data_IF_630798909466
#
_entry.id   IF_630798909466
#
_cell.length_a   1.000
_cell.length_b   1.000
_cell.length_c   1.000
_cell.angle_alpha   90.00
_cell.angle_beta   90.00
_cell.angle_gamma   90.00
#
_symmetry.space_group_name_H-M   'P 1'
#
loop_
_entity.id
_entity.type
_entity.pdbx_description
1 polymer ?
#
# COMPACT_ATOMS: atom_id res chain seq x y z
N UNK A 1 17.63 1.24 -21.22
CA UNK A 1 16.05 1.85 -21.56
C UNK A 1 15.81 2.82 -21.48
N UNK A 2 15.03 3.90 -22.51
CA UNK A 2 14.50 5.23 -22.54
C UNK A 2 13.55 5.11 -21.14
N UNK A 3 13.54 6.31 -20.63
CA UNK A 3 12.79 6.52 -19.22
C UNK A 3 11.10 6.63 -19.85
N UNK A 4 10.82 7.09 -21.43
CA UNK A 4 9.59 7.35 -21.85
C UNK A 4 9.10 5.32 -22.01
N UNK A 5 10.20 4.73 -22.00
CA UNK A 5 9.57 2.98 -22.31
C UNK A 5 9.17 2.76 -21.17
N UNK A 6 9.68 3.19 -20.01
CA UNK A 6 9.57 3.19 -18.48
C UNK A 6 8.39 3.39 -18.20
N UNK A 7 8.33 4.91 -18.33
CA UNK A 7 6.87 5.33 -18.33
C UNK A 7 5.46 4.95 -19.19
N UNK A 8 5.90 4.05 -20.60
CA UNK A 8 4.79 3.66 -20.78
C UNK A 8 3.98 2.11 -20.26
N UNK A 9 5.24 1.58 -19.82
CA UNK A 9 5.45 0.37 -19.33
C UNK A 9 4.84 0.26 -17.59
N UNK A 10 5.00 1.73 -16.96
CA UNK A 10 4.26 1.55 -16.22
C UNK A 10 2.84 2.39 -15.55
N UNK A 11 2.00 3.14 -17.14
CA UNK A 11 0.83 3.42 -17.05
C UNK A 11 0.51 2.21 -17.95
N UNK A 12 0.86 1.29 -18.36
CA UNK A 12 0.38 0.25 -19.17
C UNK A 12 -0.26 -1.04 -17.96
N UNK A 13 0.69 -1.23 -16.90
CA UNK A 13 0.47 -2.04 -15.21
C UNK A 13 -0.61 -1.16 -14.79
N UNK A 14 -0.25 0.09 -15.02
CA UNK A 14 -1.94 1.07 -13.99
C UNK A 14 -3.14 1.02 -14.22
N UNK A 15 -3.00 0.83 -16.05
CA UNK A 15 -4.46 0.33 -16.83
C UNK A 15 -4.78 -1.27 -16.38
N UNK A 16 -3.88 -2.16 -16.77
CA UNK A 16 -4.45 -3.70 -16.09
C UNK A 16 -4.82 -3.69 -14.81
N UNK A 17 -3.80 -3.29 -14.13
CA UNK A 17 -4.68 -3.61 -12.22
C UNK A 17 -5.70 -2.76 -12.33
N UNK A 18 -6.08 -1.52 -13.03
CA UNK A 18 -7.35 -0.73 -12.98
C UNK A 18 -8.49 -1.39 -13.30
N UNK A 19 -8.32 -2.54 -14.59
CA UNK A 19 -9.47 -3.17 -15.36
C UNK A 19 -9.68 -4.32 -14.90
N UNK A 20 -8.54 -4.95 -14.24
CA UNK A 20 -9.13 -6.60 -14.06
C UNK A 20 -8.82 -7.26 -12.86
N UNK A 21 -10.10 -6.94 -12.03
CA UNK A 21 -10.21 -7.08 -10.42
C UNK A 21 -9.62 -8.39 -10.34
N UNK A 22 -10.27 -9.66 -10.91
CA UNK A 22 -10.05 -11.07 -11.37
C UNK A 22 -8.75 -11.84 -11.14
N UNK A 23 -7.81 -10.55 -10.84
CA UNK A 23 -6.40 -11.03 -11.39
C UNK A 23 -5.77 -10.78 -10.27
N UNK A 24 -6.49 -10.35 -8.97
CA UNK A 24 -5.72 -9.22 -8.13
C UNK A 24 -4.71 -10.19 -7.18
N UNK A 25 -4.91 -11.37 -6.88
CA UNK A 25 -3.99 -12.76 -6.31
C UNK A 25 -2.38 -12.64 -6.89
N UNK A 26 -2.90 -12.44 -8.46
CA UNK A 26 -1.52 -12.40 -9.01
C UNK A 26 -0.48 -11.61 -9.42
N UNK A 27 -1.54 -10.46 -9.13
CA UNK A 27 -0.75 -8.78 -9.54
C UNK A 27 -0.20 -9.12 -7.79
N UNK A 28 -0.63 -9.52 -7.37
CA UNK A 28 0.11 -9.40 -5.36
C UNK A 28 1.80 -10.26 -5.73
N UNK A 29 1.45 -11.49 -6.42
CA UNK A 29 2.43 -12.10 -6.60
C UNK A 29 3.53 -11.69 -7.26
N UNK A 30 3.33 -11.16 -8.31
CA UNK A 30 4.09 -10.68 -9.52
C UNK A 30 4.34 -9.23 -9.87
N UNK A 31 3.14 -8.54 -9.60
CA UNK A 31 3.14 -7.33 -9.92
C UNK A 31 3.78 -6.41 -8.69
N UNK A 32 2.88 -6.44 -7.77
CA UNK A 32 3.19 -5.93 -6.30
C UNK A 32 4.48 -5.98 -6.43
N UNK A 33 5.62 -7.28 -5.70
CA UNK A 33 7.40 -6.99 -5.26
C UNK A 33 7.67 -5.93 -6.51
N UNK A 34 7.55 -6.33 -7.70
CA UNK A 34 7.47 -5.46 -9.01
C UNK A 34 8.39 -3.87 -9.12
N UNK A 35 6.51 -3.45 -8.90
CA UNK A 35 6.21 -2.01 -8.47
C UNK A 35 7.05 -1.65 -7.00
N UNK A 36 7.42 -2.31 -5.65
CA UNK A 36 7.82 -2.14 -4.57
C UNK A 36 9.23 -1.60 -4.81
N UNK A 37 9.86 -2.86 -6.20
CA UNK A 37 11.28 -2.84 -6.29
C UNK A 37 11.39 -1.61 -6.80
N UNK A 38 10.74 -1.28 -7.63
CA UNK A 38 10.45 0.13 -8.77
C UNK A 38 10.81 1.35 -8.12
N UNK A 39 10.54 1.66 -6.71
CA UNK A 39 10.64 2.64 -6.00
C UNK A 39 11.47 3.57 -5.77
N UNK A 40 12.59 3.15 -5.96
CA UNK A 40 13.97 3.89 -6.34
C UNK A 40 14.29 4.21 -7.46
N UNK A 41 13.07 4.77 -8.30
CA UNK A 41 13.33 5.07 -9.86
C UNK A 41 14.14 6.44 -9.81
N UNK A 42 14.83 7.16 -10.53
CA UNK A 42 16.07 8.29 -10.86
C UNK A 42 14.97 9.45 -11.03
N UNK A 43 14.08 8.81 -12.46
CA UNK A 43 13.41 10.17 -12.94
C UNK A 43 12.09 10.31 -12.41
N UNK A 44 11.55 11.23 -12.07
CA UNK A 44 10.68 11.88 -10.76
C UNK A 44 9.06 11.54 -11.56
N UNK A 45 9.18 11.93 -12.99
CA UNK A 45 7.66 11.51 -13.53
C UNK A 45 7.72 10.04 -13.62
N UNK A 46 8.45 9.15 -14.30
CA UNK A 46 8.65 7.76 -14.04
C UNK A 46 8.28 7.31 -12.65
N UNK A 47 8.99 7.60 -11.42
CA UNK A 47 8.55 7.28 -10.32
C UNK A 47 7.29 7.76 -9.92
N UNK A 48 6.65 8.99 -10.28
CA UNK A 48 5.13 8.99 -9.69
C UNK A 48 4.33 8.04 -10.91
N UNK A 49 4.57 7.91 -12.16
CA UNK A 49 3.65 6.70 -12.57
C UNK A 49 3.57 5.27 -12.23
N UNK A 50 5.01 4.97 -11.13
CA UNK A 50 4.95 4.00 -10.78
C UNK A 50 4.37 3.99 -9.16
N UNK A 51 4.39 5.05 -8.81
CA UNK A 51 3.37 5.03 -7.42
C UNK A 51 1.86 5.03 -7.28
N UNK A 52 1.60 5.66 -8.73
CA UNK A 52 0.24 5.72 -9.15
C UNK A 52 -0.59 4.01 -9.61
N UNK A 53 0.43 3.42 -10.16
CA UNK A 53 0.32 2.05 -10.41
C UNK A 53 0.00 0.97 -9.46
N UNK A 54 0.53 1.36 -7.86
CA UNK A 54 0.57 0.73 -6.77
C UNK A 54 -0.52 1.46 -6.02
N UNK A 55 -0.87 2.68 -6.18
CA UNK A 55 -1.98 3.25 -5.70
C UNK A 55 -3.38 2.79 -6.43
N UNK A 56 -3.56 2.05 -7.43
CA UNK A 56 -4.37 1.66 -8.20
C UNK A 56 -5.01 -0.17 -7.54
N UNK A 57 -3.65 -0.39 -7.84
CA UNK A 57 -3.61 -1.77 -6.70
C UNK A 57 -4.02 -1.74 -5.40
N UNK A 58 -3.65 -0.79 -4.50
CA UNK A 58 -4.53 -1.06 -3.64
C UNK A 58 -6.16 -0.65 -3.02
N UNK A 59 -6.14 0.29 -4.29
CA UNK A 59 -7.82 0.55 -4.52
C UNK A 59 -8.62 -0.35 -5.11
N UNK A 60 -8.04 -1.08 -5.73
CA UNK A 60 -8.80 -2.43 -6.24
C UNK A 60 -9.01 -3.39 -5.14
N UNK A 61 -8.18 -3.49 -4.28
CA UNK A 61 -7.87 -4.73 -3.07
C UNK A 61 -9.01 -4.01 -2.07
N UNK A 62 -9.21 -2.50 -2.10
CA UNK A 62 -10.33 -2.07 -1.31
C UNK A 62 -11.49 -3.02 -1.29
N UNK A 63 -12.32 -3.39 -0.06
CA UNK A 63 -13.56 -4.42 -0.28
C UNK A 63 -14.24 -3.94 -1.07
N UNK A 64 -14.64 -3.85 -2.10
CA UNK A 64 -16.07 -3.42 -2.86
C UNK A 64 -17.10 -3.60 -2.11
N UNK A 65 -17.17 -3.40 -0.58
CA UNK A 65 -18.51 -3.60 0.07
C UNK A 65 -19.19 -5.11 -0.14
N UNK A 66 -18.85 -5.71 -1.01
CA UNK A 66 -19.18 -7.12 -1.39
C UNK A 66 -18.67 -8.68 -0.29
N UNK A 67 -17.51 -8.67 0.57
CA UNK A 67 -16.21 -9.22 1.72
C UNK A 67 -17.80 -9.34 2.48
N UNK A 68 -18.21 -8.27 2.99
CA UNK A 68 -19.32 -8.53 3.81
C UNK A 68 -20.22 -9.20 3.95
N UNK A 69 -20.64 -9.93 3.07
CA UNK A 69 -21.73 -10.36 2.61
C UNK A 69 -21.96 -12.22 2.55
N UNK A 70 -20.56 -12.45 2.92
CA UNK A 70 -20.41 -13.84 3.22
C UNK A 70 -20.01 -14.62 4.31
N UNK A 71 -19.96 -14.71 5.25
CA UNK A 71 -19.73 -15.75 5.98
C UNK A 71 -18.68 -16.87 5.94
N UNK A 72 -19.37 -17.63 4.75
CA UNK A 72 -18.95 -18.98 4.21
C UNK A 72 -18.09 -18.59 3.18
N UNK A 73 -17.87 -17.33 3.06
CA UNK A 73 -16.54 -17.44 1.85
C UNK A 73 -15.47 -17.61 2.65
N UNK A 74 -14.89 -17.93 4.34
CA UNK A 74 -13.72 -17.49 4.79
C UNK A 74 -12.86 -18.47 5.01
N UNK A 75 -13.39 -19.58 4.03
CA UNK A 75 -12.46 -21.21 4.51
C UNK A 75 -11.46 -21.53 3.07
N UNK A 76 -11.46 -20.24 2.00
CA UNK A 76 -10.69 -20.94 0.99
C UNK A 76 -9.35 -19.67 0.15
N UNK A 77 -8.38 -19.58 0.87
CA UNK A 77 -7.05 -19.55 0.25
C UNK A 77 -6.69 -18.44 0.95
N UNK A 78 -5.20 -18.11 -0.14
CA UNK A 78 -4.74 -16.31 0.16
C UNK A 78 -5.89 -15.41 -0.37
N UNK A 79 -6.53 -14.40 0.47
CA UNK A 79 -7.22 -13.44 0.09
C UNK A 79 -6.18 -12.15 -0.40
N UNK A 80 -6.75 -11.31 -1.28
CA UNK A 80 -5.56 -10.50 -1.72
C UNK A 80 -5.66 -9.45 -0.20
N UNK A 81 -6.21 -9.14 0.54
CA UNK A 81 -6.05 -8.59 2.06
C UNK A 81 -4.74 -9.29 2.50
N UNK A 82 -4.51 -10.36 2.84
CA UNK A 82 -3.63 -11.32 3.35
C UNK A 82 -2.02 -10.97 2.69
N UNK A 83 -2.31 -11.04 1.55
CA UNK A 83 -1.43 -11.07 1.16
C UNK A 83 -0.72 -9.52 1.16
N UNK A 84 -1.27 -8.67 0.73
CA UNK A 84 -0.96 -7.61 1.13
C UNK A 84 -0.23 -7.11 2.90
N UNK A 85 -1.12 -7.54 3.47
CA UNK A 85 -0.68 -7.78 4.87
C UNK A 85 1.05 -7.88 5.08
N UNK A 86 1.48 -9.30 4.43
CA UNK A 86 2.27 -9.74 4.02
C UNK A 86 3.49 -9.06 3.85
N UNK A 87 3.38 -8.10 2.57
CA UNK A 87 3.76 -7.00 1.93
C UNK A 87 3.96 -6.19 2.83
N UNK A 88 3.27 -5.24 3.92
CA UNK A 88 3.36 -3.98 4.56
C UNK A 88 4.91 -3.52 5.01
N UNK A 89 5.60 -4.99 5.52
CA UNK A 89 6.86 -4.39 6.06
C UNK A 89 8.07 -3.99 4.25
N UNK A 90 7.91 -4.41 3.33
CA UNK A 90 8.38 -4.30 2.28
C UNK A 90 8.04 -3.01 1.57
N UNK A 91 6.92 -2.59 1.89
CA UNK A 91 6.06 -1.22 1.73
C UNK A 91 7.09 -0.13 1.80
N UNK A 92 6.67 -0.66 3.54
CA UNK A 92 7.35 0.64 4.56
C UNK A 92 8.72 0.96 4.53
N UNK A 93 9.32 -0.15 4.13
CA UNK A 93 10.62 -0.02 4.05
C UNK A 93 11.20 0.72 2.66
N UNK A 94 10.45 0.62 1.39
CA UNK A 94 10.75 0.82 0.20
C UNK A 94 10.03 2.39 0.48
N UNK A 95 9.36 2.97 0.87
CA UNK A 95 8.46 4.12 1.33
C UNK A 95 9.30 5.12 2.47
N UNK A 96 9.95 4.18 3.62
CA UNK A 96 10.87 5.02 4.58
C UNK A 96 12.47 5.29 3.73
N UNK A 97 12.40 5.11 3.14
CA UNK A 97 13.80 5.44 2.30
C UNK A 97 13.77 6.53 1.33
N UNK A 98 12.25 6.53 0.64
CA UNK A 98 11.65 7.61 -0.08
C UNK A 98 11.35 8.72 0.58
N UNK A 99 10.84 8.87 1.65
CA UNK A 99 10.63 9.85 2.31
C UNK A 99 11.68 10.82 3.06
N UNK A 100 13.13 10.44 2.79
CA UNK A 100 14.13 11.23 2.98
C UNK A 100 14.85 12.14 2.07
N UNK A 101 14.10 11.65 0.23
CA UNK A 101 14.41 12.32 -0.36
C UNK A 101 14.24 13.53 -0.81
N UNK A 102 15.23 14.51 -1.09
CA UNK A 102 14.79 15.88 -0.93
C UNK A 102 13.49 16.29 -1.92
N UNK A 103 13.34 15.69 -3.04
CA UNK A 103 11.96 15.78 -3.63
C UNK A 103 10.25 15.93 -2.48
N UNK A 104 10.34 17.24 -2.91
CA UNK A 104 8.63 17.24 -2.38
C UNK A 104 7.89 16.13 -2.63
N UNK A 105 7.83 16.00 -4.00
CA UNK A 105 6.39 15.30 -4.75
C UNK A 105 6.70 14.02 -4.26
N UNK A 106 8.00 13.50 -4.47
CA UNK A 106 7.99 11.98 -3.84
C UNK A 106 7.76 12.19 -2.13
N UNK A 107 7.62 12.73 -1.54
CA UNK A 107 7.32 13.00 -0.27
C UNK A 107 5.82 12.99 0.22
N UNK A 108 5.36 13.87 -0.79
CA UNK A 108 3.62 13.64 -1.15
C UNK A 108 3.24 12.18 -1.64
N UNK A 109 3.83 11.85 -2.68
CA UNK A 109 3.16 10.16 -3.16
C UNK A 109 3.69 9.33 -1.83
N UNK A 110 4.74 9.16 -1.38
CA UNK A 110 4.63 8.22 -0.05
C UNK A 110 3.62 8.24 1.33
N UNK A 111 3.01 9.83 1.25
CA UNK A 111 1.73 9.91 2.56
C UNK A 111 0.79 9.27 1.57
N UNK A 112 0.26 10.09 0.30
CA UNK A 112 -0.67 9.29 0.09
C UNK A 112 -0.77 7.82 0.18
N UNK A 113 0.30 7.05 -0.59
CA UNK A 113 0.48 5.57 -0.79
C UNK A 113 -0.08 5.30 1.41
N UNK A 114 0.96 5.75 2.24
CA UNK A 114 0.30 5.37 3.46
C UNK A 114 -0.81 5.37 4.04
N UNK A 115 -1.69 6.91 3.79
CA UNK A 115 -2.60 6.81 3.68
C UNK A 115 -3.91 5.75 2.83
N UNK A 116 -3.60 5.56 1.58
CA UNK A 116 -4.32 4.39 0.86
C UNK A 116 -4.08 3.13 1.87
N UNK A 117 -3.33 2.94 2.30
CA UNK A 117 -2.59 1.50 2.57
C UNK A 117 -3.36 1.33 4.25
N UNK A 118 -3.50 2.38 4.93
CA UNK A 118 -4.62 2.54 6.16
C UNK A 118 -5.74 2.48 5.66
N UNK A 119 -6.25 3.24 4.59
CA UNK A 119 -8.01 3.22 4.34
C UNK A 119 -8.26 1.67 3.98
N UNK A 120 -7.41 0.91 3.13
CA UNK A 120 -7.02 0.07 2.77
C UNK A 120 -7.25 -1.37 3.87
N UNK A 121 -6.82 -1.47 4.98
CA UNK A 121 -6.15 -2.45 6.15
C UNK A 121 -6.02 -1.35 7.26
N UNK A 122 -7.22 -1.28 8.27
CA UNK A 122 -7.16 -0.59 9.07
C UNK A 122 -5.87 -0.87 9.87
N UNK A 123 -4.85 -0.73 10.56
CA UNK A 123 -4.24 -0.85 11.79
C UNK A 123 -2.76 -1.31 10.73
N UNK A 124 -2.41 -1.37 9.21
CA UNK A 124 -1.53 -2.17 8.92
C UNK A 124 0.07 -1.19 9.38
N UNK A 125 0.19 0.25 9.52
CA UNK A 125 0.82 0.66 10.50
C UNK A 125 1.32 0.80 11.52
N UNK A 126 0.67 -0.11 12.41
CA UNK A 126 0.92 0.03 13.96
C UNK A 126 1.97 -0.29 14.65
N UNK A 127 2.64 -1.32 13.79
CA UNK A 127 3.95 -2.02 14.23
C UNK A 127 5.44 -1.29 13.59
N UNK A 128 5.06 -0.05 12.90
CA UNK A 128 5.91 0.38 11.83
C UNK A 128 6.02 2.07 11.75
N UNK A 129 5.08 2.51 12.69
CA UNK A 129 4.84 4.05 13.15
C UNK A 129 6.39 4.84 13.47
N UNK A 130 7.11 3.54 14.59
CA UNK A 130 8.14 4.32 15.20
C UNK A 130 9.78 4.46 13.94
N UNK A 131 8.97 3.86 12.71
CA UNK A 131 10.29 4.14 11.26
C UNK A 131 9.45 5.10 11.09
N UNK A 132 8.21 5.19 10.43
CA UNK A 132 7.72 6.49 9.86
C UNK A 132 8.30 7.79 10.35
N UNK A 133 7.80 7.82 11.86
CA UNK A 133 7.76 9.54 12.43
C UNK A 133 8.79 8.92 13.74
N UNK A 134 10.63 8.81 13.05
CA UNK A 134 11.57 9.89 14.49
C UNK A 134 11.11 10.66 15.20
N UNK A 135 9.97 10.24 16.46
CA UNK A 135 10.62 10.67 17.66
C UNK A 135 10.14 12.17 17.66
N UNK A 136 9.15 12.86 17.41
CA UNK A 136 9.05 14.68 17.25
C UNK A 136 7.56 14.45 17.57
N UNK A 137 6.44 13.39 17.92
CA UNK A 137 4.89 13.95 17.77
C UNK A 137 4.63 12.79 18.28
N UNK A 138 4.75 11.72 19.53
CA UNK A 138 3.54 11.28 20.21
C UNK A 138 4.04 10.78 21.70
N UNK A 139 3.20 11.40 22.39
CA UNK A 139 3.21 11.34 24.08
C UNK A 139 1.59 10.44 23.68
N UNK A 140 1.77 8.95 23.38
CA UNK A 140 0.89 8.39 23.53
C UNK A 140 0.51 7.85 24.95
N UNK A 141 -0.13 8.45 26.00
CA UNK A 141 -1.04 7.77 27.31
C UNK A 141 -1.28 6.72 26.58
N UNK A 142 -1.09 6.01 27.57
CA UNK A 142 -1.90 4.23 27.66
C UNK A 142 -3.23 4.78 28.27
N UNK A 143 -4.08 4.62 27.42
CA UNK A 143 -5.53 4.71 27.81
C UNK A 143 -6.25 3.64 27.59
N UNK A 144 -5.86 2.47 28.51
CA UNK A 144 -6.57 0.99 28.78
C UNK A 144 -8.14 1.47 28.19
N UNK A 145 -9.00 1.29 27.67
CA UNK A 145 -10.31 1.34 27.34
C UNK A 145 -10.87 0.12 28.36
N UNK A 146 -11.65 0.42 29.80
CA UNK A 146 -12.33 -0.16 29.98
C UNK A 146 -13.95 -0.47 29.71
N UNK A 147 -13.93 -1.83 29.29
CA UNK A 147 -15.27 -2.53 28.62
C UNK A 147 -16.07 -2.39 29.50
N UNK A 148 -17.03 -2.01 29.39
CA UNK A 148 -18.66 -1.56 30.15
C UNK A 148 -18.78 -2.65 30.45
N UNK A 149 -18.75 -3.28 31.88
CA UNK A 149 -19.61 -4.51 32.31
C UNK A 149 -20.55 -4.62 32.55
N UNK A 150 -21.85 -5.06 31.69
CA UNK A 150 -23.23 -5.20 32.57
C UNK A 150 -23.41 -5.86 33.48
N UNK A 151 -23.72 -5.09 34.37
CA UNK A 151 -25.41 -5.32 35.36
C UNK A 151 -26.26 -4.18 35.96
#
# INVERSE_FOLDING_TARGET
>A
MSWKVRRAAAKCLDAVVSTRHEMLPEFYRTVSPALIARFKEREENVKADVFHAYLSLLKQTRPAQSWLCDPDAMEQGETPLTMLQNQVPMIVKALHKQMKEKSVKTRQCCFNMLTELVNVLPGALTLHIPVLVPGRLLPYPHTTYPCPRTR
#
